data_IF_098574345094
#
_entry.id   IF_098574345094
#
_cell.length_a   1.000
_cell.length_b   1.000
_cell.length_c   1.000
_cell.angle_alpha   90.00
_cell.angle_beta   90.00
_cell.angle_gamma   90.00
#
_symmetry.space_group_name_H-M   'P 1'
#
loop_
_entity.id
_entity.type
_entity.pdbx_description
1 polymer ?
#
# COMPACT_ATOMS: atom_id res chain seq x y z
N UNK A 1 -26.74 3.00 2.62
CA UNK A 1 -25.12 2.80 2.30
C UNK A 1 -24.20 1.89 3.28
N UNK A 2 -23.46 0.87 2.55
CA UNK A 2 -23.05 0.23 3.15
C UNK A 2 -22.07 1.00 4.11
N UNK A 3 -21.08 0.55 5.27
CA UNK A 3 -19.90 1.01 5.85
C UNK A 3 -18.59 1.05 4.61
N UNK A 4 -17.87 2.03 5.02
CA UNK A 4 -16.39 1.87 4.21
C UNK A 4 -15.23 1.70 5.09
N UNK A 5 -14.36 1.18 5.38
CA UNK A 5 -13.52 0.78 6.17
C UNK A 5 -12.05 0.97 5.23
N UNK A 6 -11.08 1.92 5.58
CA UNK A 6 -10.37 2.83 4.95
C UNK A 6 -9.25 1.70 5.74
N UNK A 7 -8.42 1.24 4.87
CA UNK A 7 -6.96 0.26 5.43
C UNK A 7 -5.80 1.29 4.60
N UNK A 8 -5.06 2.09 5.48
CA UNK A 8 -4.12 2.53 5.03
C UNK A 8 -2.58 1.66 5.44
N UNK A 9 -1.54 1.43 4.15
CA UNK A 9 -0.64 0.54 4.22
C UNK A 9 0.53 0.54 4.19
N UNK A 10 1.60 1.20 5.34
CA UNK A 10 2.52 1.64 5.85
C UNK A 10 3.92 0.79 4.69
N UNK A 11 3.99 1.43 3.47
CA UNK A 11 4.93 1.00 2.77
C UNK A 11 6.13 0.27 3.32
N UNK A 12 6.27 1.49 4.04
CA UNK A 12 8.10 1.06 4.99
C UNK A 12 7.81 -0.18 6.38
N UNK A 13 6.50 -0.55 6.55
CA UNK A 13 6.68 -1.80 7.52
C UNK A 13 7.71 -2.80 6.69
N UNK A 14 7.80 -3.11 6.00
CA UNK A 14 8.42 -4.44 5.66
C UNK A 14 10.05 -4.42 5.97
N UNK A 15 10.17 -3.04 6.56
CA UNK A 15 11.74 -2.77 7.28
C UNK A 15 11.68 -2.89 8.34
N UNK A 16 10.67 -3.74 9.33
CA UNK A 16 10.70 -3.74 10.64
C UNK A 16 11.42 -4.75 11.02
N UNK A 17 11.44 -5.06 12.10
CA UNK A 17 12.19 -6.27 12.76
C UNK A 17 11.70 -7.42 12.89
N UNK A 18 11.63 -8.43 13.05
CA UNK A 18 10.73 -9.42 13.71
C UNK A 18 9.53 -9.84 13.92
N UNK A 19 8.60 -9.60 14.89
CA UNK A 19 7.42 -9.49 14.66
C UNK A 19 6.73 -8.79 14.18
N UNK A 20 6.95 -7.73 14.04
CA UNK A 20 6.93 -5.92 13.69
C UNK A 20 6.72 -6.10 11.94
N UNK A 21 7.48 -7.08 11.61
CA UNK A 21 7.82 -6.86 10.22
C UNK A 21 6.28 -7.25 9.44
N UNK A 22 5.65 -5.93 8.77
CA UNK A 22 4.41 -6.27 7.95
C UNK A 22 4.61 -6.05 5.99
N UNK A 23 4.27 -7.52 5.46
CA UNK A 23 4.47 -7.21 4.11
C UNK A 23 2.84 -7.30 3.45
N UNK A 24 3.03 -6.58 2.23
CA UNK A 24 1.15 -6.57 1.37
C UNK A 24 0.86 -8.42 1.83
N UNK A 25 1.19 -8.97 1.62
CA UNK A 25 1.20 -10.62 1.83
C UNK A 25 0.53 -10.70 3.07
N UNK A 26 0.70 -10.06 4.19
CA UNK A 26 0.42 -9.99 5.48
C UNK A 26 -1.62 -9.78 5.78
N UNK A 27 -1.68 -8.57 4.63
CA UNK A 27 -3.22 -8.51 4.99
C UNK A 27 -4.17 -9.25 4.49
N UNK A 28 -5.11 -9.32 5.09
CA UNK A 28 -6.69 -9.98 5.05
C UNK A 28 -7.39 -8.81 4.34
N UNK A 29 -7.66 -9.10 3.29
CA UNK A 29 -8.33 -8.73 2.17
C UNK A 29 -9.49 -8.55 2.80
N UNK A 30 -10.50 -9.04 3.15
CA UNK A 30 -11.57 -9.93 3.36
C UNK A 30 -11.88 -8.84 4.26
N UNK A 31 -11.10 -7.77 5.28
CA UNK A 31 -11.78 -6.55 6.35
C UNK A 31 -11.70 -5.48 5.85
N UNK A 32 -11.06 -5.34 4.84
CA UNK A 32 -10.95 -3.82 4.05
C UNK A 32 -12.58 -3.35 2.57
N UNK A 33 -12.59 -2.45 2.53
CA UNK A 33 -13.38 -1.86 1.57
C UNK A 33 -12.17 -1.19 1.08
N UNK A 34 -11.72 -0.35 1.31
CA UNK A 34 -10.49 0.53 0.27
C UNK A 34 -9.09 0.00 1.29
N UNK A 35 -8.26 -0.47 0.17
CA UNK A 35 -6.36 -0.20 0.87
C UNK A 35 -6.01 0.40 0.18
N UNK A 36 -5.23 1.47 0.95
CA UNK A 36 -4.56 2.37 0.57
C UNK A 36 -2.77 2.63 0.63
N UNK A 37 -2.06 2.44 -0.44
CA UNK A 37 -0.61 2.14 -0.48
C UNK A 37 -0.19 3.61 0.06
N UNK A 38 0.71 3.51 0.82
CA UNK A 38 1.10 4.63 1.67
C UNK A 38 2.65 4.68 1.70
N UNK A 39 3.67 5.71 1.15
CA UNK A 39 3.51 6.53 0.41
C UNK A 39 3.62 6.54 -1.19
N UNK A 40 3.06 6.92 -2.05
CA UNK A 40 3.95 7.37 -3.43
C UNK A 40 4.13 9.11 -3.49
N UNK A 41 4.92 9.81 -3.95
CA UNK A 41 6.01 11.02 -4.10
C UNK A 41 5.00 12.00 -5.12
N UNK A 42 5.74 13.38 -5.17
CA UNK A 42 5.73 13.88 -6.09
C UNK A 42 7.01 14.35 -6.37
N UNK A 43 7.62 14.78 -7.91
CA UNK A 43 8.66 15.47 -8.18
C UNK A 43 8.21 16.58 -7.98
N UNK A 44 9.23 17.87 -8.11
CA UNK A 44 9.20 19.51 -8.18
C UNK A 44 8.54 19.61 -9.04
N UNK A 45 8.16 18.88 -10.62
CA UNK A 45 7.39 19.52 -11.36
C UNK A 45 6.10 18.35 -11.18
N UNK A 46 5.24 17.92 -10.40
CA UNK A 46 4.23 17.27 -9.87
C UNK A 46 4.06 15.61 -10.48
N UNK A 47 4.89 15.74 -11.22
CA UNK A 47 4.95 14.00 -11.33
C UNK A 47 4.87 12.92 -10.11
N UNK A 48 4.27 11.74 -10.15
CA UNK A 48 4.12 10.93 -9.69
C UNK A 48 5.61 10.12 -9.93
N UNK A 49 5.66 10.06 -8.44
CA UNK A 49 7.13 9.00 -8.30
C UNK A 49 6.81 8.15 -7.07
N UNK A 50 8.05 7.15 -7.23
CA UNK A 50 8.07 6.32 -6.37
C UNK A 50 8.74 7.20 -4.85
N UNK A 51 8.35 6.95 -3.37
CA UNK A 51 8.58 7.19 -2.39
C UNK A 51 10.16 5.98 -2.10
N UNK A 52 9.89 4.74 -2.54
CA UNK A 52 11.17 3.81 -2.09
C UNK A 52 10.97 3.14 -3.30
N UNK A 53 11.93 3.39 -4.43
CA UNK A 53 11.61 2.67 -5.76
C UNK A 53 12.32 1.00 -5.10
N UNK A 54 13.62 0.83 -4.54
CA UNK A 54 13.87 -0.40 -4.24
C UNK A 54 12.33 -1.24 -3.19
N UNK A 55 11.84 -0.79 -2.90
CA UNK A 55 10.77 -1.36 -1.96
C UNK A 55 9.55 -1.48 -2.93
N UNK A 56 9.10 -0.55 -3.28
CA UNK A 56 7.94 -0.60 -4.44
C UNK A 56 8.14 -1.27 -5.56
N UNK A 57 9.16 -1.60 -6.20
CA UNK A 57 9.57 -1.78 -7.45
C UNK A 57 9.98 -3.30 -7.52
N UNK A 58 11.43 -3.10 -6.91
CA UNK A 58 12.83 -4.27 -7.12
C UNK A 58 11.92 -5.53 -6.09
N UNK A 59 11.73 -5.26 -5.05
CA UNK A 59 10.83 -5.69 -4.02
C UNK A 59 9.68 -6.25 -4.96
N UNK A 60 8.61 -5.68 -5.38
CA UNK A 60 7.50 -5.91 -5.88
C UNK A 60 6.40 -5.76 -4.77
N UNK A 61 6.79 -4.60 -3.55
CA UNK A 61 5.53 -4.42 -2.82
C UNK A 61 4.15 -3.81 -3.03
N UNK A 62 4.91 -2.90 -4.46
CA UNK A 62 2.96 -2.38 -5.02
C UNK A 62 2.25 -3.95 -5.97
N UNK A 63 3.10 -4.70 -6.92
CA UNK A 63 2.73 -5.68 -7.50
C UNK A 63 2.23 -6.64 -6.45
N UNK A 64 2.46 -6.62 -5.12
CA UNK A 64 1.67 -8.14 -4.20
C UNK A 64 0.74 -6.76 -3.60
N UNK A 65 0.88 -5.75 -3.25
CA UNK A 65 -0.31 -5.12 -3.00
C UNK A 65 -1.70 -5.09 -4.02
N UNK A 66 -0.92 -4.99 -4.98
CA UNK A 66 -2.35 -5.00 -6.03
C UNK A 66 -3.03 -6.54 -6.07
N UNK A 67 -2.24 -7.51 -6.40
CA UNK A 67 -2.48 -9.00 -5.53
C UNK A 67 -3.45 -9.47 -5.27
N UNK A 68 -3.59 -8.65 -3.81
CA UNK A 68 -4.82 -8.84 -3.19
C UNK A 68 -5.79 -8.95 -3.73
N UNK A 69 -6.29 -7.59 -5.09
CA UNK A 69 -7.58 -7.56 -5.59
C UNK A 69 -7.69 -9.23 -6.11
N UNK A 70 -7.21 -10.32 -6.47
CA UNK A 70 -7.51 -11.69 -6.35
C UNK A 70 -8.57 -12.13 -5.04
N UNK A 71 -8.04 -11.71 -4.30
CA UNK A 71 -8.49 -11.97 -2.45
C UNK A 71 -9.62 -11.64 -2.11
N UNK A 72 -9.79 -10.10 -2.14
CA UNK A 72 -10.93 -9.34 -2.40
C UNK A 72 -11.74 -8.43 -3.93
N UNK A 73 -12.09 -8.84 -4.60
CA UNK A 73 -12.60 -8.39 -5.94
C UNK A 73 -13.50 -7.00 -5.75
N UNK A 74 -13.99 -7.05 -4.72
CA UNK A 74 -15.31 -5.70 -4.62
C UNK A 74 -14.90 -4.78 -4.08
N UNK A 75 -13.28 -4.87 -3.56
CA UNK A 75 -12.27 -3.63 -2.47
C UNK A 75 -11.77 -2.65 -3.71
N UNK A 76 -11.92 -0.99 -2.94
CA UNK A 76 -10.78 -0.48 -4.43
C UNK A 76 -9.21 -0.53 -3.64
N UNK A 77 -8.41 -0.26 -4.50
CA UNK A 77 -7.13 -0.70 -4.35
C UNK A 77 -6.76 0.99 -4.44
N UNK A 78 -6.20 2.25 -3.98
CA UNK A 78 -5.76 2.97 -4.05
C UNK A 78 -4.40 3.48 -3.40
N UNK A 79 -3.46 4.93 -4.40
CA UNK A 79 -2.35 5.45 -3.80
C UNK A 79 -2.58 6.15 -2.91
N UNK A 80 -2.11 6.44 -1.75
CA UNK A 80 -1.96 7.92 -1.04
C UNK A 80 -0.78 8.64 -1.34
N UNK A 81 -0.75 9.65 -2.16
CA UNK A 81 0.67 11.02 -2.02
C UNK A 81 0.74 11.77 -0.99
N UNK A 82 2.45 12.06 -0.92
CA UNK A 82 2.79 12.73 0.40
C UNK A 82 3.78 12.15 1.08
N UNK A 83 4.24 12.62 2.13
CA UNK A 83 4.82 11.50 3.31
C UNK A 83 4.26 12.67 4.41
N UNK A 84 4.99 11.78 5.82
CA UNK A 84 5.03 12.85 6.88
C UNK A 84 6.15 13.34 6.71
N UNK A 85 6.04 14.68 6.77
CA UNK A 85 6.91 15.62 7.44
C UNK A 85 7.58 15.50 8.86
#
# INVERSE_FOLDING_TARGET
MGKKNMIYVASWAVYRNGSAKFSPEDIEATYGTHFIYSFLGADSSGNVIHSDKWGDIDQGNISKFIALKSHNPSAKFMFSMGNSI
#
